data_IF_541542665907
#
_entry.id   IF_541542665907
#
_cell.length_a   1.000
_cell.length_b   1.000
_cell.length_c   1.000
_cell.angle_alpha   90.00
_cell.angle_beta   90.00
_cell.angle_gamma   90.00
#
_symmetry.space_group_name_H-M   'P 1'
#
loop_
_entity.id
_entity.type
_entity.pdbx_description
1 polymer ?
#
# COMPACT_ATOMS: atom_id res chain seq x y z
N UNK A 1 72.82 -9.37 -69.44
CA UNK A 1 72.16 -8.66 -69.30
C UNK A 1 70.79 -7.90 -69.29
N UNK A 2 70.94 -7.51 -70.22
CA UNK A 2 69.18 -6.83 -71.04
C UNK A 2 68.06 -7.91 -71.35
N UNK A 3 68.31 -9.31 -71.65
CA UNK A 3 67.38 -10.04 -71.40
C UNK A 3 66.98 -10.96 -70.15
N UNK A 4 67.29 -10.32 -69.15
CA UNK A 4 66.96 -11.01 -67.75
C UNK A 4 65.91 -10.34 -67.01
N UNK A 5 66.38 -8.65 -67.40
CA UNK A 5 65.07 -7.65 -67.07
C UNK A 5 63.60 -8.13 -67.36
N UNK A 6 63.94 -7.63 -69.28
CA UNK A 6 62.85 -8.12 -69.94
C UNK A 6 61.81 -9.07 -69.46
N UNK A 7 62.30 -10.85 -68.87
CA UNK A 7 61.85 -11.80 -68.74
C UNK A 7 61.36 -11.66 -67.01
N UNK A 8 61.64 -10.92 -66.25
CA UNK A 8 61.13 -10.57 -64.89
C UNK A 8 59.70 -9.35 -64.62
N UNK A 9 59.54 -8.73 -65.93
CA UNK A 9 58.61 -7.90 -65.62
C UNK A 9 57.08 -8.63 -65.96
N UNK A 10 56.83 -9.19 -66.32
CA UNK A 10 55.55 -10.08 -66.36
C UNK A 10 54.97 -10.70 -64.34
N UNK A 11 56.34 -11.06 -64.01
CA UNK A 11 56.08 -11.55 -62.83
C UNK A 11 56.17 -10.97 -61.57
N UNK A 12 56.60 -9.35 -62.08
CA UNK A 12 56.41 -8.13 -60.77
C UNK A 12 55.29 -7.84 -61.48
N UNK A 13 54.26 -7.46 -62.12
CA UNK A 13 53.42 -7.61 -62.65
C UNK A 13 52.42 -8.36 -61.96
N UNK A 14 53.01 -9.47 -62.18
CA UNK A 14 51.83 -11.02 -61.42
C UNK A 14 51.85 -10.47 -60.24
N UNK A 15 52.66 -10.95 -59.20
CA UNK A 15 53.06 -10.42 -57.96
C UNK A 15 52.12 -9.53 -57.09
N UNK A 16 52.65 -8.16 -58.23
CA UNK A 16 51.75 -6.82 -57.49
C UNK A 16 50.05 -6.98 -57.65
N UNK A 17 50.07 -7.51 -58.64
CA UNK A 17 48.22 -8.14 -58.81
C UNK A 17 47.94 -8.92 -57.92
N UNK A 18 48.61 -9.92 -57.35
CA UNK A 18 47.82 -10.66 -56.62
C UNK A 18 48.02 -10.39 -54.58
N UNK A 19 48.89 -9.41 -54.89
CA UNK A 19 48.88 -8.56 -53.68
C UNK A 19 48.27 -7.86 -53.27
N UNK A 20 47.50 -7.03 -54.06
CA UNK A 20 46.31 -5.97 -54.30
C UNK A 20 45.09 -7.30 -53.95
N UNK A 21 44.95 -8.06 -54.93
CA UNK A 21 43.82 -8.92 -54.50
C UNK A 21 43.41 -9.45 -53.38
N UNK A 22 44.69 -9.91 -52.56
CA UNK A 22 44.94 -10.54 -51.26
C UNK A 22 44.74 -9.44 -50.30
N UNK A 23 45.03 -8.41 -50.16
CA UNK A 23 44.55 -7.30 -49.79
C UNK A 23 43.23 -6.67 -49.65
N UNK A 24 42.78 -6.89 -50.75
CA UNK A 24 41.19 -6.39 -51.46
C UNK A 24 40.38 -7.70 -50.55
N UNK A 25 40.78 -9.12 -50.43
CA UNK A 25 40.39 -9.66 -50.12
C UNK A 25 40.21 -9.82 -48.36
N UNK A 26 41.44 -9.26 -47.68
CA UNK A 26 41.72 -9.36 -46.13
C UNK A 26 40.96 -8.30 -45.77
N UNK A 27 41.10 -7.08 -46.30
CA UNK A 27 39.76 -6.30 -46.06
C UNK A 27 38.52 -6.23 -46.09
N UNK A 28 37.78 -7.26 -46.83
CA UNK A 28 36.55 -7.68 -47.42
C UNK A 28 36.36 -8.19 -45.68
N UNK A 29 37.19 -9.40 -45.48
CA UNK A 29 37.44 -10.27 -44.39
C UNK A 29 37.20 -9.50 -42.84
N UNK A 30 38.36 -8.39 -42.58
CA UNK A 30 38.14 -7.71 -41.50
C UNK A 30 36.86 -7.05 -41.52
N UNK A 31 36.55 -6.39 -42.44
CA UNK A 31 35.22 -5.83 -42.48
C UNK A 31 33.85 -6.60 -42.12
N UNK A 32 34.05 -7.82 -42.98
CA UNK A 32 32.76 -8.64 -42.50
C UNK A 32 32.92 -9.01 -41.18
N UNK A 33 34.34 -9.34 -40.36
CA UNK A 33 34.16 -9.70 -39.59
C UNK A 33 34.10 -8.67 -38.15
N UNK A 34 34.58 -7.47 -38.76
CA UNK A 34 34.16 -6.40 -37.55
C UNK A 34 32.66 -6.39 -37.97
N UNK A 35 31.66 -6.18 -38.88
CA UNK A 35 30.32 -6.30 -38.82
C UNK A 35 29.52 -7.08 -38.25
N UNK A 36 30.72 -8.64 -38.07
CA UNK A 36 29.97 -9.78 -37.13
C UNK A 36 29.67 -9.60 -36.00
N UNK A 37 31.07 -8.66 -35.70
CA UNK A 37 31.04 -8.29 -34.41
C UNK A 37 30.40 -7.56 -33.83
N UNK A 38 30.28 -6.16 -34.64
CA UNK A 38 29.35 -5.11 -33.98
C UNK A 38 27.36 -5.37 -34.17
N UNK A 39 27.36 -6.59 -35.04
CA UNK A 39 25.85 -7.59 -35.19
C UNK A 39 25.90 -8.46 -33.62
N UNK A 40 26.97 -8.94 -33.77
CA UNK A 40 26.97 -9.70 -31.96
C UNK A 40 27.05 -8.82 -31.00
N UNK A 41 27.40 -7.65 -31.05
CA UNK A 41 27.44 -6.64 -29.63
C UNK A 41 25.76 -6.02 -29.33
N UNK A 42 25.55 -5.81 -30.76
CA UNK A 42 24.59 -5.15 -30.59
C UNK A 42 22.66 -5.96 -31.10
N UNK A 43 22.89 -7.43 -30.80
CA UNK A 43 22.15 -8.08 -30.63
C UNK A 43 22.14 -8.53 -28.72
N UNK A 44 21.27 -7.81 -28.31
CA UNK A 44 20.94 -7.50 -26.85
C UNK A 44 21.04 -8.81 -26.63
N UNK A 45 21.47 -9.97 -26.00
CA UNK A 45 20.98 -11.26 -24.89
C UNK A 45 20.15 -10.57 -24.51
N UNK A 46 19.19 -10.89 -24.93
CA UNK A 46 17.55 -11.05 -23.63
C UNK A 46 17.79 -12.07 -23.43
N UNK A 47 18.52 -12.43 -22.18
CA UNK A 47 18.08 -13.02 -21.27
C UNK A 47 16.21 -12.92 -20.76
N UNK A 48 16.20 -14.14 -21.38
CA UNK A 48 14.44 -14.36 -21.06
C UNK A 48 13.70 -13.49 -19.79
N UNK A 49 13.14 -12.26 -20.21
CA UNK A 49 12.91 -11.64 -19.00
C UNK A 49 11.60 -12.04 -18.16
N UNK A 50 10.75 -13.13 -19.13
CA UNK A 50 9.60 -14.36 -18.44
C UNK A 50 10.31 -14.64 -17.26
N UNK A 51 11.53 -14.85 -16.63
CA UNK A 51 12.07 -15.28 -15.74
C UNK A 51 12.19 -14.63 -14.56
N UNK A 52 12.04 -13.06 -15.06
CA UNK A 52 12.03 -12.23 -13.49
C UNK A 52 9.84 -12.17 -13.59
N UNK A 53 9.63 -12.66 -14.52
CA UNK A 53 7.68 -12.39 -14.25
C UNK A 53 6.93 -13.11 -13.54
N UNK A 54 6.05 -13.05 -12.31
CA UNK A 54 5.41 -13.79 -11.96
C UNK A 54 4.35 -14.72 -12.73
N UNK A 55 4.61 -15.91 -11.77
CA UNK A 55 3.96 -17.03 -12.91
C UNK A 55 2.61 -17.65 -11.67
N UNK A 56 1.27 -18.62 -11.97
CA UNK A 56 0.32 -18.90 -11.04
C UNK A 56 0.64 -19.10 -9.59
N UNK A 57 2.10 -19.64 -8.80
CA UNK A 57 2.70 -19.93 -7.83
C UNK A 57 2.85 -18.88 -7.28
N UNK A 58 3.22 -17.38 -7.97
CA UNK A 58 3.80 -16.29 -7.16
C UNK A 58 2.62 -15.58 -6.40
N UNK A 59 1.63 -16.19 -7.03
CA UNK A 59 0.29 -15.54 -5.66
C UNK A 59 -0.37 -16.54 -4.74
N UNK A 60 0.60 -15.86 -4.09
CA UNK A 60 0.22 -17.11 -2.45
C UNK A 60 -1.09 -17.14 -2.30
N UNK A 61 -1.67 -15.78 -2.01
CA UNK A 61 -3.44 -15.63 -1.72
C UNK A 61 -3.25 -14.42 -2.00
N UNK A 62 -4.21 -14.70 -3.12
CA UNK A 62 -5.31 -14.27 -4.10
C UNK A 62 -6.05 -13.43 -3.28
N UNK A 63 -7.44 -13.97 -2.21
CA UNK A 63 -8.55 -13.36 -2.00
C UNK A 63 -8.07 -12.25 -0.91
N UNK A 64 -6.45 -11.80 -0.24
CA UNK A 64 -5.85 -11.24 0.22
C UNK A 64 -5.40 -10.44 -0.55
N UNK A 65 -4.76 -10.34 -1.28
CA UNK A 65 -4.35 -9.80 -2.57
C UNK A 65 -5.65 -8.42 -2.83
N UNK A 66 -6.32 -9.29 -3.46
CA UNK A 66 -7.68 -8.48 -4.48
C UNK A 66 -8.01 -7.70 -2.91
N UNK A 67 -8.21 -7.73 -1.75
CA UNK A 67 -9.30 -6.97 -0.28
C UNK A 67 -8.07 -6.17 -0.40
N UNK A 68 -6.47 -6.33 -0.37
CA UNK A 68 -5.85 -5.14 -0.43
C UNK A 68 -5.65 -4.49 -1.35
N UNK A 69 -5.92 -4.60 -2.22
CA UNK A 69 -5.92 -3.62 -3.54
C UNK A 69 -7.43 -2.98 -3.71
N UNK A 70 -8.02 -3.25 -2.89
CA UNK A 70 -9.80 -2.73 -3.01
C UNK A 70 -9.37 -1.34 -1.76
N UNK A 71 -8.42 -1.35 -0.93
CA UNK A 71 -8.30 -0.90 0.67
C UNK A 71 -7.47 0.60 0.22
N UNK A 72 -8.79 1.77 0.33
CA UNK A 72 -7.87 2.85 -0.07
C UNK A 72 -7.44 3.71 1.22
N UNK A 73 -7.42 3.08 2.08
CA UNK A 73 -6.47 3.39 3.04
C UNK A 73 -5.13 3.58 2.92
N UNK A 74 -4.38 2.66 2.23
CA UNK A 74 -3.40 2.18 2.03
C UNK A 74 -3.13 3.27 0.54
N UNK A 75 -2.36 4.34 0.63
CA UNK A 75 -1.91 5.24 -0.56
C UNK A 75 -1.06 4.44 -1.61
N UNK A 76 -0.33 3.49 -0.93
CA UNK A 76 0.91 2.50 -2.03
C UNK A 76 -0.37 1.17 -2.73
N UNK A 77 -1.39 1.00 -2.53
CA UNK A 77 -2.32 0.11 -2.73
C UNK A 77 -3.53 0.86 -3.74
N UNK A 78 -3.73 2.03 -3.14
CA UNK A 78 -4.59 2.36 -3.98
C UNK A 78 -3.69 3.21 -5.32
N UNK A 79 -2.52 3.97 -5.67
CA UNK A 79 -1.67 4.14 -6.68
C UNK A 79 -1.51 2.98 -7.45
N UNK A 80 -1.37 1.31 -7.14
CA UNK A 80 -1.24 0.25 -7.51
C UNK A 80 -2.43 -0.43 -8.21
N UNK A 81 -3.53 0.37 -7.72
CA UNK A 81 -5.14 -0.41 -8.21
C UNK A 81 -5.28 0.57 -9.26
N UNK A 82 -5.13 1.82 -9.22
CA UNK A 82 -5.32 2.86 -10.68
C UNK A 82 -4.49 2.53 -11.48
N UNK A 83 -3.80 1.56 -11.34
CA UNK A 83 -2.33 1.23 -12.55
C UNK A 83 -2.80 -0.18 -12.85
N UNK A 84 -3.78 -0.67 -12.81
CA UNK A 84 -4.31 -2.23 -13.14
C UNK A 84 -5.38 -1.85 -14.28
N UNK A 85 -5.65 -2.49 -15.37
CA UNK A 85 -6.81 -2.80 -16.23
C UNK A 85 -8.43 -2.66 -16.08
N UNK A 86 -8.49 -2.14 -16.49
CA UNK A 86 -10.37 -1.25 -16.44
C UNK A 86 -11.14 -3.10 -15.75
N UNK A 87 -11.05 -4.09 -16.20
CA UNK A 87 -11.24 -5.20 -15.86
C UNK A 87 -11.27 -5.49 -14.70
N UNK A 88 -9.98 -5.48 -13.90
CA UNK A 88 -9.37 -5.85 -13.08
C UNK A 88 -9.70 -4.78 -12.09
N UNK A 89 -10.34 -3.42 -11.99
CA UNK A 89 -10.82 -2.50 -11.81
C UNK A 89 -12.40 -2.22 -11.53
N UNK A 90 -12.70 -3.77 -12.42
CA UNK A 90 -14.60 -3.80 -11.86
C UNK A 90 -14.30 -4.70 -11.13
N UNK A 91 -13.30 -5.91 -11.30
CA UNK A 91 -12.69 -6.93 -9.97
C UNK A 91 -13.29 -6.51 -9.09
N UNK A 92 -12.32 -5.38 -8.54
CA UNK A 92 -11.45 -4.87 -7.49
C UNK A 92 -13.31 -4.28 -6.66
N UNK A 93 -14.31 -3.31 -7.27
CA UNK A 93 -15.59 -3.00 -7.57
C UNK A 93 -16.38 -3.92 -6.95
N UNK A 94 -16.60 -5.10 -7.35
CA UNK A 94 -17.47 -6.23 -6.98
C UNK A 94 -16.78 -7.29 -5.85
N UNK A 95 -15.70 -7.22 -6.01
CA UNK A 95 -15.34 -8.44 -4.96
C UNK A 95 -15.65 -8.42 -3.40
N UNK A 96 -16.53 -9.76 -2.93
CA UNK A 96 -16.83 -9.65 -1.51
C UNK A 96 -15.73 -9.72 -0.75
N UNK A 97 -15.37 -10.06 -0.71
CA UNK A 97 -13.34 -10.53 -0.10
C UNK A 97 -13.72 -11.46 1.15
N UNK A 98 -14.51 -12.35 0.86
CA UNK A 98 -14.94 -13.80 1.61
C UNK A 98 -14.47 -14.67 0.98
N UNK A 99 -14.78 -14.76 -0.53
CA UNK A 99 -14.51 -16.41 -0.68
C UNK A 99 -13.20 -15.98 -1.98
N UNK A 100 -12.61 -16.79 -2.49
CA UNK A 100 -11.45 -17.02 -3.04
C UNK A 100 -11.98 -16.18 -4.48
N UNK A 101 -10.78 -15.79 -5.16
CA UNK A 101 -11.23 -15.28 -6.61
C UNK A 101 -11.19 -16.42 -7.70
N UNK A 102 -12.03 -16.04 -8.58
CA UNK A 102 -11.79 -17.08 -9.62
C UNK A 102 -10.87 -17.25 -10.16
N UNK A 103 -10.39 -18.69 -10.82
CA UNK A 103 -9.41 -18.87 -11.82
C UNK A 103 -9.37 -17.83 -12.70
N UNK A 104 -10.57 -17.37 -13.41
CA UNK A 104 -10.47 -16.50 -14.49
C UNK A 104 -10.25 -14.84 -14.05
N UNK A 105 -10.38 -15.00 -12.88
CA UNK A 105 -10.22 -13.44 -12.16
C UNK A 105 -8.87 -13.28 -11.94
N UNK A 106 -8.55 -14.52 -11.46
CA UNK A 106 -6.71 -14.48 -10.84
C UNK A 106 -5.75 -14.21 -11.82
N UNK A 107 -6.31 -14.70 -13.40
CA UNK A 107 -5.56 -15.13 -14.37
C UNK A 107 -5.38 -13.68 -14.63
N UNK A 108 -6.57 -12.73 -14.81
CA UNK A 108 -6.38 -10.95 -15.31
C UNK A 108 -5.73 -10.27 -14.15
N UNK A 109 -5.80 -10.85 -12.53
CA UNK A 109 -4.71 -10.30 -11.73
C UNK A 109 -3.25 -10.84 -11.92
N UNK A 110 -2.94 -11.51 -12.58
CA UNK A 110 -1.46 -12.15 -12.66
C UNK A 110 -0.99 -11.47 -13.74
N UNK A 111 -1.86 -11.43 -15.18
CA UNK A 111 -1.39 -10.61 -16.18
C UNK A 111 -1.56 -8.76 -16.10
N UNK A 112 -2.47 -8.34 -15.09
CA UNK A 112 -2.00 -6.87 -14.57
C UNK A 112 -0.31 -6.61 -13.91
N UNK A 113 -0.42 -7.47 -12.89
CA UNK A 113 1.08 -7.21 -12.09
C UNK A 113 2.16 -7.43 -12.78
N UNK A 114 1.66 -7.91 -13.99
CA UNK A 114 3.32 -8.65 -15.20
C UNK A 114 3.44 -7.00 -15.89
N UNK A 115 2.25 -7.17 -16.39
CA UNK A 115 2.35 -5.63 -16.96
C UNK A 115 2.68 -4.61 -16.17
N UNK A 116 1.99 -4.18 -14.71
CA UNK A 116 2.92 -3.34 -13.82
C UNK A 116 4.36 -3.50 -13.36
N UNK A 117 5.35 -4.32 -13.48
CA UNK A 117 6.63 -4.99 -13.60
C UNK A 117 7.20 -4.29 -14.54
N UNK A 118 6.65 -4.21 -16.19
CA UNK A 118 7.38 -3.47 -17.09
C UNK A 118 6.75 -1.87 -17.60
N UNK A 119 6.26 -0.89 -17.02
CA UNK A 119 5.22 0.22 -17.28
C UNK A 119 6.44 1.09 -17.13
N UNK A 120 7.13 1.47 -15.66
CA UNK A 120 8.04 1.91 -15.53
C UNK A 120 8.33 2.43 -13.86
N UNK A 121 9.02 2.83 -13.35
CA UNK A 121 9.55 2.61 -11.55
C UNK A 121 8.11 3.26 -10.67
N UNK A 122 7.51 1.87 -10.02
CA UNK A 122 6.78 1.92 -9.27
C UNK A 122 7.36 3.10 -7.50
N UNK A 123 8.55 3.05 -7.59
CA UNK A 123 8.78 3.35 -6.39
C UNK A 123 8.73 5.29 -6.23
N UNK A 124 8.06 5.59 -5.64
CA UNK A 124 7.78 6.69 -4.73
C UNK A 124 8.27 7.14 -3.47
N UNK A 125 9.18 7.75 -3.33
CA UNK A 125 9.67 8.03 -1.70
C UNK A 125 8.60 8.16 -0.82
N UNK A 126 6.97 9.16 -1.32
CA UNK A 126 6.30 9.68 -0.26
C UNK A 126 5.09 8.27 0.13
N UNK A 127 5.19 7.43 -1.51
CA UNK A 127 3.87 5.87 -1.43
C UNK A 127 4.62 5.25 -0.32
N UNK A 128 6.20 5.02 -0.61
CA UNK A 128 6.68 3.60 -0.07
C UNK A 128 7.39 4.28 1.17
N UNK A 129 6.89 5.31 1.87
CA UNK A 129 8.10 6.10 3.40
C UNK A 129 7.47 4.81 4.68
N UNK A 130 6.25 4.47 4.74
CA UNK A 130 5.93 3.54 5.67
C UNK A 130 5.72 1.81 5.41
N UNK A 131 6.54 1.36 4.32
CA UNK A 131 6.62 0.40 3.65
C UNK A 131 8.28 -0.04 4.23
N UNK A 132 8.48 -1.10 4.97
CA UNK A 132 9.67 -1.71 5.46
C UNK A 132 10.38 -2.27 4.06
N UNK A 133 11.45 -1.61 3.13
CA UNK A 133 11.89 -2.28 1.84
C UNK A 133 12.99 -3.04 1.97
N UNK A 134 13.21 -4.38 2.04
CA UNK A 134 14.64 -5.25 2.05
C UNK A 134 15.52 -4.57 1.54
N UNK A 135 16.85 -4.98 1.90
CA UNK A 135 18.06 -4.82 1.75
C UNK A 135 18.28 -4.64 0.27
N UNK A 136 18.04 -5.78 -0.25
CA UNK A 136 17.74 -5.97 -1.36
C UNK A 136 17.18 -4.81 -2.67
N UNK A 137 15.66 -4.41 -2.32
CA UNK A 137 15.03 -2.94 -2.32
C UNK A 137 15.50 -1.85 -2.65
N UNK A 138 16.21 -1.77 -1.56
CA UNK A 138 17.00 -0.77 -1.23
C UNK A 138 18.27 0.18 -1.95
N UNK A 139 18.77 -1.30 -2.30
CA UNK A 139 19.79 -1.55 -3.32
C UNK A 139 19.82 -1.12 -4.42
N UNK A 140 18.39 -1.59 -5.13
CA UNK A 140 17.96 -1.85 -6.37
C UNK A 140 17.36 0.14 -6.42
N UNK A 141 16.82 0.35 -5.22
CA UNK A 141 15.67 1.96 -5.22
C UNK A 141 16.92 2.97 -5.66
N UNK A 142 18.22 2.59 -4.91
CA UNK A 142 19.48 3.40 -4.93
C UNK A 142 20.13 3.15 -6.32
N UNK A 143 20.03 2.36 -7.29
CA UNK A 143 20.49 1.82 -8.54
C UNK A 143 19.46 2.88 -9.62
N UNK A 144 18.06 3.27 -9.13
CA UNK A 144 17.06 4.10 -9.66
C UNK A 144 16.97 3.00 -11.27
N UNK A 145 16.93 2.19 -11.39
CA UNK A 145 16.91 1.58 -12.64
C UNK A 145 15.52 1.91 -13.66
N UNK A 146 15.85 2.68 -15.13
CA UNK A 146 14.94 3.13 -15.92
C UNK A 146 14.09 2.02 -16.64
N UNK A 147 14.59 0.97 -17.07
CA UNK A 147 14.45 0.06 -18.21
C UNK A 147 15.01 -1.18 -18.20
N UNK A 148 14.39 -2.29 -18.85
CA UNK A 148 14.94 -3.67 -18.82
C UNK A 148 14.95 -4.67 -17.36
N UNK A 149 15.37 -5.16 -17.17
CA UNK A 149 15.41 -6.64 -16.14
C UNK A 149 15.36 -5.61 -15.15
N UNK A 150 16.47 -4.43 -14.59
CA UNK A 150 16.55 -4.32 -13.42
C UNK A 150 15.39 -3.37 -12.69
N UNK A 151 14.97 -3.07 -13.84
CA UNK A 151 13.32 -2.18 -13.64
C UNK A 151 12.40 -3.20 -13.03
N UNK A 152 12.39 -4.70 -13.79
CA UNK A 152 11.44 -5.63 -13.44
C UNK A 152 12.12 -5.89 -11.97
N UNK A 153 13.57 -5.81 -11.59
CA UNK A 153 13.65 -6.36 -10.56
C UNK A 153 13.49 -5.67 -9.22
N UNK A 154 13.42 -4.33 -9.42
CA UNK A 154 12.90 -3.15 -8.93
C UNK A 154 11.49 -3.70 -8.23
N UNK A 155 10.82 -3.25 -9.68
CA UNK A 155 9.61 -3.41 -9.51
C UNK A 155 8.41 -4.93 -8.24
N UNK A 156 9.20 -5.46 -8.96
CA UNK A 156 8.84 -7.19 -8.19
C UNK A 156 9.03 -6.83 -6.93
N UNK A 157 10.35 -6.47 -6.23
CA UNK A 157 11.01 -6.61 -4.88
C UNK A 157 9.66 -5.76 -3.88
N UNK A 158 9.75 -4.07 -5.06
CA UNK A 158 8.69 -3.43 -4.56
C UNK A 158 7.03 -4.42 -3.94
N UNK A 159 7.04 -4.97 -5.00
CA UNK A 159 5.03 -5.60 -4.61
C UNK A 159 5.59 -6.87 -3.56
N UNK A 160 6.49 -7.03 -3.69
CA UNK A 160 6.70 -8.10 -2.81
C UNK A 160 7.00 -7.64 -1.20
N UNK A 161 7.50 -6.35 -1.32
CA UNK A 161 7.56 -5.66 -0.10
C UNK A 161 6.49 -4.85 0.56
N UNK A 162 5.77 -5.31 -0.31
CA UNK A 162 4.11 -3.95 -0.16
C UNK A 162 3.48 -5.19 0.55
N UNK A 163 3.33 -6.69 -0.55
CA UNK A 163 2.46 -7.83 -0.55
C UNK A 163 3.36 -9.08 0.10
N UNK A 164 4.24 -8.93 1.45
CA UNK A 164 4.92 -10.19 1.59
C UNK A 164 3.97 -11.57 1.28
N UNK A 165 2.67 -11.40 2.04
CA UNK A 165 2.26 -12.30 2.01
C UNK A 165 1.31 -13.28 0.87
N UNK A 166 1.37 -12.01 0.11
CA UNK A 166 -0.09 -12.26 -0.76
C UNK A 166 1.09 -12.87 -2.38
N UNK A 167 2.34 -12.18 -2.17
CA UNK A 167 3.29 -12.36 -2.94
C UNK A 167 4.68 -13.11 -2.99
N UNK A 168 5.32 -14.08 -4.07
CA UNK A 168 6.45 -14.89 -3.31
C UNK A 168 7.58 -13.17 -3.85
N UNK A 169 8.39 -13.34 -2.83
CA UNK A 169 9.74 -12.62 -3.12
C UNK A 169 10.71 -13.43 -4.15
N UNK A 170 11.34 -12.53 -4.41
CA UNK A 170 12.62 -13.40 -5.31
C UNK A 170 13.26 -14.01 -4.98
N UNK A 171 14.10 -14.07 -3.55
CA UNK A 171 14.81 -14.97 -2.61
C UNK A 171 14.19 -15.82 -1.81
N UNK A 172 13.10 -16.09 -1.57
CA UNK A 172 12.06 -17.10 -0.22
C UNK A 172 12.78 -18.51 -0.71
N UNK A 173 13.62 -19.22 -0.15
CA UNK A 173 13.30 -20.80 -0.43
C UNK A 173 11.78 -20.92 0.64
N UNK A 174 10.99 -21.95 0.02
CA UNK A 174 9.70 -21.97 0.47
C UNK A 174 9.37 -22.46 1.74
N UNK A 175 8.92 -21.99 2.57
CA UNK A 175 8.60 -22.59 3.79
C UNK A 175 7.15 -23.17 3.93
N UNK A 176 6.81 -23.75 3.85
CA UNK A 176 5.43 -24.83 3.48
C UNK A 176 4.63 -24.83 5.15
N UNK A 177 5.15 -23.89 6.59
CA UNK A 177 4.38 -24.10 7.41
C UNK A 177 3.21 -23.63 8.00
N UNK A 178 3.56 -21.69 6.82
CA UNK A 178 2.57 -20.90 7.25
C UNK A 178 1.17 -21.11 6.32
N UNK A 179 0.97 -22.53 5.63
CA UNK A 179 -0.19 -22.37 4.84
C UNK A 179 -1.41 -23.83 5.37
N UNK A 180 -0.48 -24.42 6.51
CA UNK A 180 -1.32 -25.47 7.02
C UNK A 180 -2.24 -25.10 8.04
N UNK A 181 -3.65 -25.47 7.26
CA UNK A 181 -4.94 -25.23 8.72
C UNK A 181 -5.08 -23.97 8.15
N UNK A 182 -4.64 -23.35 7.07
CA UNK A 182 -4.89 -21.68 6.91
C UNK A 182 -6.78 -21.99 6.45
N UNK A 183 -6.84 -22.64 5.47
CA UNK A 183 -8.19 -22.70 4.65
C UNK A 183 -9.35 -22.89 6.10
N UNK A 184 -9.11 -23.92 6.57
CA UNK A 184 -10.06 -24.41 7.53
C UNK A 184 -9.68 -22.76 8.67
N UNK A 185 -8.85 -21.66 8.71
CA UNK A 185 -8.83 -21.02 9.76
C UNK A 185 -10.05 -20.15 8.76
N UNK A 186 -9.94 -19.95 7.84
CA UNK A 186 -10.72 -19.11 7.14
C UNK A 186 -12.42 -19.36 7.27
N UNK A 187 -12.63 -20.51 6.83
CA UNK A 187 -13.62 -21.08 7.31
C UNK A 187 -14.30 -20.96 8.97
N UNK A 188 -13.30 -21.00 9.15
CA UNK A 188 -13.83 -20.53 11.17
C UNK A 188 -14.00 -19.08 11.19
N UNK A 189 -13.38 -18.36 10.39
CA UNK A 189 -13.20 -16.92 10.41
C UNK A 189 -15.33 -16.41 9.83
N UNK A 190 -15.39 -17.17 8.48
CA UNK A 190 -16.31 -17.07 8.10
C UNK A 190 -17.36 -17.42 8.83
N UNK A 191 -17.67 -18.51 9.73
CA UNK A 191 -18.52 -19.34 10.61
C UNK A 191 -18.67 -17.68 11.94
N UNK A 192 -17.76 -17.54 12.31
CA UNK A 192 -17.85 -16.13 13.04
C UNK A 192 -18.09 -14.99 12.75
N UNK A 193 -18.25 -14.66 11.57
CA UNK A 193 -19.00 -13.44 10.89
C UNK A 193 -20.49 -13.61 10.77
N UNK A 194 -20.81 -15.30 10.35
CA UNK A 194 -22.45 -15.30 9.82
C UNK A 194 -22.77 -15.72 11.41
N UNK A 195 -22.41 -16.24 12.68
CA UNK A 195 -22.55 -16.10 14.03
C UNK A 195 -22.57 -14.45 14.60
N UNK A 196 -21.52 -14.00 14.41
CA UNK A 196 -21.67 -12.31 14.67
C UNK A 196 -23.05 -11.46 14.08
N UNK A 197 -22.86 -12.02 12.91
CA UNK A 197 -24.13 -11.35 12.31
C UNK A 197 -25.68 -11.46 12.33
N UNK A 198 -25.53 -12.82 13.04
CA UNK A 198 -27.39 -13.73 13.19
C UNK A 198 -27.27 -13.04 14.76
N UNK A 199 -26.15 -13.07 15.35
CA UNK A 199 -26.00 -12.63 17.16
C UNK A 199 -26.91 -10.86 17.01
N UNK A 200 -26.12 -9.96 16.02
CA UNK A 200 -26.41 -8.52 15.85
C UNK A 200 -27.78 -8.12 15.66
N UNK A 201 -28.03 -9.09 14.75
CA UNK A 201 -29.82 -9.17 14.39
C UNK A 201 -30.41 -9.37 15.24
N UNK A 202 -30.46 -10.41 16.35
CA UNK A 202 -31.38 -10.76 17.39
C UNK A 202 -30.78 -9.78 18.90
N UNK A 203 -30.57 -8.91 18.93
CA UNK A 203 -29.53 -8.44 19.85
C UNK A 203 -29.29 -6.89 19.67
N UNK A 204 -29.83 -6.41 18.56
CA UNK A 204 -30.60 -4.86 18.29
C UNK A 204 -29.34 -4.25 17.67
N UNK A 205 -28.39 -4.92 17.22
CA UNK A 205 -27.65 -4.18 16.55
C UNK A 205 -25.86 -4.51 17.13
N UNK A 206 -26.41 -4.97 18.57
CA UNK A 206 -24.92 -5.01 19.44
C UNK A 206 -24.31 -6.12 18.93
N UNK A 207 -23.09 -5.83 19.15
CA UNK A 207 -21.99 -6.96 19.36
C UNK A 207 -21.64 -7.23 20.84
N UNK A 208 -21.49 -9.02 20.74
CA UNK A 208 -21.26 -9.65 21.91
C UNK A 208 -20.04 -8.88 22.69
N UNK A 209 -19.88 -9.18 23.81
CA UNK A 209 -18.97 -8.53 24.87
C UNK A 209 -17.22 -9.54 24.37
N UNK A 210 -17.87 -10.62 24.14
CA UNK A 210 -16.92 -12.15 23.73
C UNK A 210 -17.29 -13.17 22.60
N UNK A 211 -16.61 -13.50 22.09
CA UNK A 211 -16.80 -14.67 20.95
C UNK A 211 -17.24 -15.77 21.25
N UNK A 212 -17.16 -15.99 22.59
CA UNK A 212 -17.37 -17.39 23.47
C UNK A 212 -18.94 -17.43 23.52
N UNK A 213 -19.79 -15.91 23.52
CA UNK A 213 -20.73 -15.72 23.73
C UNK A 213 -21.67 -16.22 23.00
N UNK A 214 -21.30 -16.41 20.95
CA UNK A 214 -21.81 -16.91 19.95
C UNK A 214 -21.96 -18.40 20.23
N UNK A 215 -20.97 -19.41 21.02
CA UNK A 215 -21.06 -20.45 20.92
C UNK A 215 -22.13 -20.99 22.54
N UNK A 216 -23.23 -21.91 22.18
CA UNK A 216 -22.85 -22.93 21.04
C UNK A 216 -23.85 -22.43 20.52
N UNK A 217 -24.69 -20.86 20.68
CA UNK A 217 -25.93 -21.27 19.80
C UNK A 217 -26.26 -20.67 18.95
N UNK A 218 -24.89 -19.83 18.23
CA UNK A 218 -25.09 -19.35 17.01
C UNK A 218 -23.89 -19.97 15.86
N UNK A 219 -22.81 -20.69 16.99
CA UNK A 219 -21.86 -21.55 16.29
C UNK A 219 -20.98 -22.36 17.39
N UNK A 220 -20.83 -23.72 16.59
CA UNK A 220 -19.68 -24.56 16.86
C UNK A 220 -18.68 -23.91 18.20
N UNK A 221 -18.67 -24.51 19.20
CA UNK A 221 -17.68 -24.16 20.14
C UNK A 221 -16.29 -24.09 19.73
N UNK A 222 -15.97 -25.15 19.08
CA UNK A 222 -14.68 -26.01 18.11
C UNK A 222 -13.74 -24.34 17.11
N UNK A 223 -15.22 -23.77 16.53
CA UNK A 223 -14.86 -22.72 15.88
C UNK A 223 -13.79 -21.99 16.57
N UNK A 224 -14.00 -21.08 17.65
CA UNK A 224 -13.26 -21.02 18.23
C UNK A 224 -11.34 -21.07 18.23
N UNK A 225 -11.22 -22.10 18.01
CA UNK A 225 -9.75 -22.11 18.34
C UNK A 225 -9.46 -22.32 16.54
N UNK A 226 -8.29 -21.97 16.36
CA UNK A 226 -7.63 -21.87 15.37
C UNK A 226 -6.89 -23.44 15.19
N UNK A 227 -6.56 -24.40 13.98
CA UNK A 227 -6.15 -25.56 13.41
C UNK A 227 -4.56 -25.30 13.47
N UNK A 228 -4.20 -24.18 13.84
CA UNK A 228 -2.76 -23.87 14.04
C UNK A 228 -2.16 -23.78 15.37
N UNK A 229 -2.97 -23.49 16.44
CA UNK A 229 -3.13 -23.29 17.63
C UNK A 229 -2.76 -24.35 17.85
N UNK A 230 -1.76 -25.01 18.88
CA UNK A 230 -1.10 -26.19 19.47
C UNK A 230 -1.84 -25.94 21.24
N UNK A 231 -2.14 -24.95 21.08
CA UNK A 231 -2.38 -25.34 23.19
C UNK A 231 -4.28 -24.39 22.92
N UNK A 232 -5.04 -24.97 22.00
CA UNK A 232 -6.56 -25.05 21.61
C UNK A 232 -7.11 -23.51 22.33
N UNK A 233 -6.41 -22.13 21.86
CA UNK A 233 -7.06 -21.02 22.68
C UNK A 233 -6.85 -20.69 24.42
N UNK A 234 -5.84 -21.93 24.51
CA UNK A 234 -5.76 -21.68 26.34
C UNK A 234 -5.72 -20.45 26.60
N UNK A 235 -5.67 -20.00 27.82
CA UNK A 235 -5.56 -18.58 28.33
C UNK A 235 -4.15 -17.98 28.60
N UNK A 236 -3.69 -17.15 27.92
CA UNK A 236 -2.40 -16.89 28.28
C UNK A 236 -1.61 -16.53 27.04
N UNK A 237 -2.14 -17.41 26.15
CA UNK A 237 -1.26 -17.03 24.69
C UNK A 237 -1.66 -16.43 23.64
N UNK A 238 -2.83 -15.48 23.61
CA UNK A 238 -3.13 -13.97 23.82
C UNK A 238 -2.29 -12.83 24.44
N UNK A 239 -2.38 -11.75 24.50
CA UNK A 239 -2.01 -10.74 25.12
C UNK A 239 -2.95 -11.32 26.51
N UNK A 240 -2.16 -10.94 27.99
CA UNK A 240 -2.98 -11.17 28.95
C UNK A 240 -4.52 -10.80 29.42
N UNK A 241 -4.67 -9.49 28.63
CA UNK A 241 -6.05 -8.75 28.62
C UNK A 241 -7.23 -9.21 27.77
N UNK A 242 -6.32 -9.80 26.71
CA UNK A 242 -7.28 -10.39 25.02
C UNK A 242 -7.55 -11.65 25.47
N UNK A 243 -7.49 -12.40 26.35
CA UNK A 243 -8.37 -14.08 27.04
C UNK A 243 -9.66 -14.15 26.91
N UNK A 244 -10.34 -14.46 26.53
CA UNK A 244 -11.92 -15.07 25.82
C UNK A 244 -12.41 -15.56 27.79
N UNK A 245 -12.62 -14.98 28.27
CA UNK A 245 -13.13 -15.57 30.28
C UNK A 245 -13.86 -16.66 30.05
N UNK A 246 -14.78 -17.22 29.37
CA UNK A 246 -15.73 -18.07 29.11
C UNK A 246 -15.42 -19.41 28.33
N UNK A 247 -14.59 -19.02 27.34
CA UNK A 247 -14.47 -20.70 26.46
C UNK A 247 -12.77 -20.25 25.93
N UNK A 248 -12.05 -21.15 25.37
CA UNK A 248 -10.88 -21.54 24.95
C UNK A 248 -10.78 -20.47 23.90
N UNK A 249 -10.68 -19.39 23.43
CA UNK A 249 -10.12 -19.23 21.86
C UNK A 249 -8.65 -18.66 21.33
N UNK A 250 -8.63 -19.23 20.40
CA UNK A 250 -7.42 -18.76 19.92
C UNK A 250 -7.16 -17.06 19.12
N UNK A 251 -8.50 -16.70 18.44
CA UNK A 251 -8.50 -15.25 17.89
C UNK A 251 -8.69 -14.12 19.19
N UNK A 252 -7.89 -12.65 18.23
CA UNK A 252 -8.27 -11.96 18.64
C UNK A 252 -9.70 -11.38 18.74
N UNK A 253 -10.01 -10.67 19.41
CA UNK A 253 -12.01 -10.07 19.58
C UNK A 253 -11.38 -8.24 19.47
N UNK A 254 -11.40 -7.52 18.54
CA UNK A 254 -10.93 -6.17 18.56
C UNK A 254 -11.72 -5.31 19.24
N UNK A 255 -13.05 -6.05 19.79
CA UNK A 255 -14.13 -4.99 20.52
C UNK A 255 -14.26 -5.69 22.15
N UNK A 256 -13.34 -6.84 22.49
CA UNK A 256 -13.94 -6.52 23.80
C UNK A 256 -13.55 -5.45 24.68
N UNK A 257 -14.17 -5.53 25.66
CA UNK A 257 -13.88 -4.72 27.20
C UNK A 257 -12.95 -4.50 27.57
N UNK A 258 -11.55 -5.02 27.24
CA UNK A 258 -10.35 -4.27 27.72
C UNK A 258 -9.96 -3.21 26.76
N UNK A 259 -10.38 -3.57 25.57
CA UNK A 259 -10.30 -2.73 23.83
C UNK A 259 -11.04 -1.68 23.50
N UNK A 260 -10.96 -0.82 24.56
CA UNK A 260 -11.73 0.74 24.32
C UNK A 260 -11.89 1.74 22.86
N UNK A 261 -10.44 1.15 22.81
CA UNK A 261 -9.92 1.88 21.25
C UNK A 261 -10.33 1.36 20.26
N UNK A 262 -10.65 -0.12 20.24
CA UNK A 262 -11.19 -0.58 18.99
C UNK A 262 -12.90 -0.79 19.00
N UNK A 263 -13.38 -0.42 19.87
CA UNK A 263 -15.28 -0.15 20.36
C UNK A 263 -14.75 0.98 19.84
N UNK A 264 -14.50 2.21 19.70
CA UNK A 264 -14.20 3.49 19.33
C UNK A 264 -14.05 3.23 17.44
N UNK A 265 -12.78 2.58 17.04
CA UNK A 265 -13.02 2.54 15.80
C UNK A 265 -13.99 2.09 15.35
N UNK A 266 -14.73 0.92 15.61
CA UNK A 266 -15.98 0.75 14.90
C UNK A 266 -17.23 1.21 14.82
N UNK A 267 -17.35 2.46 15.63
CA UNK A 267 -18.14 3.87 15.88
C UNK A 267 -17.86 4.63 14.94
N UNK A 268 -16.80 4.64 14.18
CA UNK A 268 -16.17 5.67 13.46
C UNK A 268 -16.78 5.31 11.84
N UNK A 269 -17.15 4.15 11.41
CA UNK A 269 -17.02 3.34 10.05
C UNK A 269 -16.60 3.83 9.32
N UNK A 270 -15.34 3.84 9.21
CA UNK A 270 -14.30 4.08 7.90
C UNK A 270 -14.03 2.75 7.51
N UNK A 271 -14.69 2.58 6.72
CA UNK A 271 -14.31 1.30 5.44
C UNK A 271 -14.68 -0.21 5.72
N UNK A 272 -14.77 -1.26 4.68
CA UNK A 272 -15.25 -2.27 4.97
C UNK A 272 -14.13 -3.58 5.29
N UNK A 273 -13.10 -2.90 5.85
CA UNK A 273 -11.76 -3.20 6.21
C UNK A 273 -11.07 -3.47 7.30
N UNK A 274 -12.25 -2.23 8.62
CA UNK A 274 -11.94 -2.48 9.64
C UNK A 274 -11.38 -3.72 10.34
N UNK A 275 -10.83 -4.73 10.81
CA UNK A 275 -10.85 -5.88 11.64
C UNK A 275 -11.42 -5.96 12.56
N UNK A 276 -12.57 -6.81 12.95
CA UNK A 276 -12.70 -7.16 14.09
C UNK A 276 -12.57 -8.13 14.90
N UNK A 277 -11.90 -9.74 14.39
CA UNK A 277 -11.26 -10.71 14.26
C UNK A 277 -10.09 -10.74 14.02
N UNK A 278 -9.23 -11.25 14.70
CA UNK A 278 -7.79 -11.58 14.70
C UNK A 278 -7.49 -12.73 14.69
N UNK A 279 -6.66 -13.77 13.73
CA UNK A 279 -5.65 -15.21 14.06
C UNK A 279 -4.20 -14.71 13.82
N UNK A 280 -3.29 -14.61 15.03
CA UNK A 280 -2.10 -14.22 15.01
C UNK A 280 -1.19 -15.87 14.48
N UNK A 281 -2.03 -16.66 14.57
CA UNK A 281 -1.10 -17.58 13.77
C UNK A 281 -0.92 -17.55 12.40
N UNK A 282 -1.76 -17.28 11.12
CA UNK A 282 -2.06 -17.15 10.03
C UNK A 282 -2.03 -15.19 10.01
N UNK A 283 -1.33 -14.89 10.44
CA UNK A 283 -1.73 -13.18 10.52
C UNK A 283 -3.25 -12.76 9.95
N UNK A 284 -4.32 -13.35 10.18
CA UNK A 284 -5.38 -13.39 8.96
C UNK A 284 -6.12 -12.75 10.07
N UNK A 285 -6.94 -11.60 9.10
CA UNK A 285 -8.08 -10.54 9.68
C UNK A 285 -9.25 -10.48 8.57
N UNK A 286 -10.67 -10.91 10.16
CA UNK A 286 -11.68 -11.05 9.43
C UNK A 286 -12.09 -9.47 9.38
N UNK A 287 -12.74 -8.96 8.54
CA UNK A 287 -13.27 -7.63 8.88
C UNK A 287 -14.62 -7.45 9.06
N UNK A 288 -15.06 -6.17 9.99
CA UNK A 288 -16.69 -5.66 9.96
C UNK A 288 -17.45 -6.16 8.79
N UNK A 289 -17.05 -5.73 7.38
CA UNK A 289 -18.33 -6.48 6.54
C UNK A 289 -17.69 -7.73 5.99
N UNK A 290 -16.91 -8.46 6.84
CA UNK A 290 -16.62 -10.22 6.76
C UNK A 290 -15.58 -10.59 5.22
N UNK A 291 -14.98 -9.52 4.69
CA UNK A 291 -13.47 -10.14 4.38
C UNK A 291 -12.17 -10.29 4.83
N UNK A 292 -11.62 -11.25 4.53
CA UNK A 292 -10.50 -12.05 4.90
C UNK A 292 -9.22 -11.51 4.44
N UNK A 293 -8.35 -10.76 4.80
CA UNK A 293 -7.01 -10.56 4.63
C UNK A 293 -6.09 -10.97 5.36
N UNK A 294 -4.71 -11.00 4.49
CA UNK A 294 -3.45 -11.33 5.67
C UNK A 294 -2.76 -9.82 5.80
N UNK A 295 -2.47 -9.77 7.17
CA UNK A 295 -1.52 -8.75 8.28
C UNK A 295 -0.59 -8.74 7.12
N UNK A 296 0.20 -7.49 7.14
CA UNK A 296 1.64 -7.06 7.11
C UNK A 296 2.21 -6.93 8.09
N UNK A 297 3.54 -7.14 7.96
CA UNK A 297 4.34 -6.42 8.96
C UNK A 297 3.69 -4.54 8.93
N UNK A 298 3.47 -3.96 8.13
CA UNK A 298 3.16 -2.79 7.95
C UNK A 298 1.72 -2.46 8.98
N UNK A 299 1.38 -2.73 10.33
CA UNK A 299 0.27 -2.51 10.87
C UNK A 299 0.02 -1.13 10.95
N UNK A 300 1.18 -0.45 11.30
CA UNK A 300 1.01 1.35 11.35
C UNK A 300 0.42 1.84 9.49
N UNK A 301 0.42 1.57 8.92
CA UNK A 301 -0.03 1.90 7.28
C UNK A 301 -1.38 1.79 7.44
N UNK A 302 -2.21 1.60 8.15
CA UNK A 302 -3.88 1.36 8.65
C UNK A 302 -3.88 2.09 9.45
N UNK A 303 -2.77 2.53 10.74
CA UNK A 303 -3.08 3.47 11.75
C UNK A 303 -3.09 5.15 10.91
N UNK A 304 -2.54 5.30 10.17
CA UNK A 304 -2.10 6.49 9.51
C UNK A 304 -3.36 7.40 9.87
N UNK A 305 -3.78 8.26 10.93
CA UNK A 305 -5.02 9.31 10.22
C UNK A 305 -5.85 10.13 9.37
N UNK A 306 -6.59 9.26 8.59
CA UNK A 306 -7.04 9.55 7.23
C UNK A 306 -8.41 9.73 7.64
N UNK A 307 -8.89 10.05 8.86
CA UNK A 307 -10.61 10.43 9.63
C UNK A 307 -10.58 11.95 9.04
N UNK A 308 -10.11 12.67 8.75
CA UNK A 308 -10.77 14.59 7.91
C UNK A 308 -10.87 14.69 6.53
N UNK A 309 -10.35 14.09 5.73
CA UNK A 309 -10.56 14.06 4.16
C UNK A 309 -11.34 13.29 3.37
N UNK A 310 -11.64 11.98 4.32
CA UNK A 310 -12.24 11.13 3.90
C UNK A 310 -13.71 11.48 4.18
N UNK A 311 -14.13 11.99 5.23
CA UNK A 311 -15.41 12.15 5.62
C UNK A 311 -15.71 13.38 4.85
N UNK A 312 -15.15 14.71 4.73
CA UNK A 312 -14.86 15.15 3.68
C UNK A 312 -15.47 14.94 2.58
N UNK A 313 -15.05 13.80 1.89
CA UNK A 313 -15.23 13.28 0.48
C UNK A 313 -16.62 13.01 0.53
N UNK A 314 -16.82 11.95 1.41
CA UNK A 314 -18.39 11.43 1.68
C UNK A 314 -19.29 13.02 1.33
N UNK A 315 -19.22 13.79 2.26
CA UNK A 315 -20.42 14.84 2.33
C UNK A 315 -20.39 15.61 1.29
N UNK A 316 -19.09 15.71 0.70
CA UNK A 316 -18.75 16.00 -0.97
C UNK A 316 -19.79 15.42 -2.10
N UNK A 317 -19.73 14.33 -2.01
CA UNK A 317 -20.45 13.57 -2.93
C UNK A 317 -22.05 13.58 -2.56
N UNK A 318 -22.62 13.25 -0.95
CA UNK A 318 -24.12 13.28 -0.91
C UNK A 318 -24.55 14.91 -0.93
N UNK A 319 -23.77 16.28 -0.70
CA UNK A 319 -23.74 17.19 -1.18
C UNK A 319 -23.96 17.42 -2.86
N UNK A 320 -23.62 16.89 -3.60
CA UNK A 320 -23.03 17.14 -5.09
C UNK A 320 -24.90 15.95 -5.56
N UNK A 321 -25.36 14.94 -4.88
CA UNK A 321 -26.19 14.27 -5.03
C UNK A 321 -27.73 15.76 -4.94
N UNK A 322 -27.20 15.95 -3.84
CA UNK A 322 -28.65 16.72 -3.28
C UNK A 322 -28.72 18.34 -4.46
N UNK A 323 -27.69 19.15 -4.85
CA UNK A 323 -27.58 20.11 -5.62
C UNK A 323 -27.00 19.84 -6.70
N UNK A 324 -26.97 18.61 -7.20
CA UNK A 324 -26.35 18.52 -8.58
C UNK A 324 -24.80 18.79 -8.98
N UNK A 325 -23.94 18.89 -10.14
CA UNK A 325 -23.01 19.34 -10.41
C UNK A 325 -22.54 20.93 -10.41
N UNK A 326 -23.75 21.53 -10.43
CA UNK A 326 -23.72 22.63 -9.67
C UNK A 326 -23.52 23.36 -8.80
N UNK A 327 -23.03 22.22 -7.91
CA UNK A 327 -22.71 22.55 -6.69
C UNK A 327 -22.58 24.77 -5.81
N UNK A 328 -21.02 24.29 -6.81
CA UNK A 328 -20.12 25.54 -6.44
C UNK A 328 -20.53 26.69 -7.16
N UNK A 329 -21.81 26.93 -8.10
CA UNK A 329 -22.04 27.70 -8.81
C UNK A 329 -23.66 28.32 -8.15
N UNK A 330 -23.72 27.71 -6.81
CA UNK A 330 -24.79 28.22 -6.29
C UNK A 330 -24.70 28.81 -4.78
N UNK A 331 -25.22 30.11 -4.37
CA UNK A 331 -24.84 30.34 -2.93
C UNK A 331 -25.15 29.50 -1.85
N UNK A 332 -25.87 28.91 -1.93
CA UNK A 332 -26.54 27.82 -1.36
C UNK A 332 -25.81 26.51 -0.70
N UNK A 333 -25.33 25.90 -2.22
CA UNK A 333 -24.27 24.78 -2.09
C UNK A 333 -22.71 25.49 -1.63
N UNK A 334 -22.20 26.69 -2.00
CA UNK A 334 -21.27 27.14 -1.21
C UNK A 334 -21.61 27.07 0.30
N UNK A 335 -22.58 27.89 0.77
CA UNK A 335 -22.87 27.45 2.48
C UNK A 335 -23.06 26.27 2.76
N UNK A 336 -23.30 25.27 2.09
CA UNK A 336 -23.35 23.88 2.91
C UNK A 336 -21.83 23.16 2.53
N UNK A 337 -20.89 23.53 1.66
CA UNK A 337 -19.76 23.44 1.77
C UNK A 337 -18.82 23.74 2.49
N UNK A 338 -19.07 24.88 2.75
CA UNK A 338 -18.66 25.85 4.29
C UNK A 338 -18.97 25.24 5.00
N UNK A 339 -19.79 24.71 5.64
CA UNK A 339 -20.35 24.08 6.96
C UNK A 339 -19.93 22.75 7.09
N UNK A 340 -19.68 22.49 5.72
CA UNK A 340 -19.14 20.37 5.77
C UNK A 340 -17.54 20.65 6.30
N UNK A 341 -16.84 21.36 5.40
CA UNK A 341 -15.66 21.69 5.78
C UNK A 341 -15.35 22.20 7.28
N UNK A 342 -16.19 23.47 7.75
CA UNK A 342 -15.99 23.95 9.31
C UNK A 342 -16.10 22.77 9.99
N UNK A 343 -16.85 21.73 10.16
CA UNK A 343 -17.24 20.65 11.05
C UNK A 343 -16.19 19.71 11.20
N UNK A 344 -15.87 19.33 10.02
CA UNK A 344 -15.48 17.91 9.55
C UNK A 344 -13.60 18.12 9.52
N UNK A 345 -13.21 19.26 8.43
CA UNK A 345 -11.94 19.48 8.64
C UNK A 345 -11.28 20.71 9.80
N UNK A 346 -11.77 21.91 9.87
CA UNK A 346 -11.73 22.79 10.93
C UNK A 346 -11.62 22.72 12.23
N UNK A 347 -12.78 21.56 12.91
CA UNK A 347 -13.30 21.44 13.77
C UNK A 347 -12.53 20.11 14.66
N UNK A 348 -12.75 18.97 13.89
CA UNK A 348 -12.87 17.80 13.76
C UNK A 348 -11.49 17.12 13.85
N UNK A 349 -10.31 17.59 12.08
CA UNK A 349 -9.15 17.05 11.83
C UNK A 349 -8.24 17.67 12.58
N UNK A 350 -8.25 18.98 12.03
CA UNK A 350 -7.12 20.22 12.51
C UNK A 350 -6.60 19.95 13.50
N UNK A 351 -7.73 20.18 14.74
CA UNK A 351 -7.14 19.46 15.80
C UNK A 351 -6.65 18.30 16.55
N UNK A 352 -7.56 17.13 15.92
CA UNK A 352 -6.44 16.29 15.97
C UNK A 352 -5.25 15.93 15.47
N UNK A 353 -5.25 16.01 14.37
CA UNK A 353 -3.88 16.29 13.94
C UNK A 353 -2.92 16.82 14.25
N UNK A 354 -3.04 18.33 14.75
CA UNK A 354 -2.15 18.73 15.85
C UNK A 354 -1.68 18.18 17.13
N UNK A 355 -2.65 18.00 17.78
CA UNK A 355 -2.57 17.26 18.91
C UNK A 355 -1.44 15.73 18.73
N UNK A 356 -1.82 14.85 17.78
CA UNK A 356 -1.07 13.93 17.21
C UNK A 356 0.74 14.60 16.57
N UNK A 357 1.16 15.30 16.09
CA UNK A 357 1.82 15.46 16.13
C UNK A 357 2.61 16.52 16.95
N UNK A 358 2.29 17.36 18.04
CA UNK A 358 2.76 17.83 19.22
C UNK A 358 3.02 16.58 20.05
N UNK A 359 2.49 15.49 20.46
CA UNK A 359 3.14 14.58 21.28
C UNK A 359 3.71 13.71 20.06
N UNK A 360 4.32 13.23 18.80
CA UNK A 360 5.14 13.17 18.23
C UNK A 360 6.67 13.70 17.88
N UNK A 361 6.32 15.01 18.39
CA UNK A 361 7.51 16.04 18.41
C UNK A 361 7.88 16.00 19.90
N UNK A 362 6.86 15.50 20.70
CA UNK A 362 7.47 16.00 22.33
C UNK A 362 8.21 14.69 22.22
N UNK A 363 7.74 13.39 21.66
CA UNK A 363 8.06 11.94 22.00
C UNK A 363 9.61 11.96 21.17
N UNK A 364 9.75 12.12 20.21
CA UNK A 364 11.36 12.66 19.61
C UNK A 364 12.23 13.18 20.08
N UNK A 365 11.75 14.30 20.71
CA UNK A 365 13.05 15.03 21.39
C UNK A 365 12.95 14.64 22.87
N UNK A 366 12.16 13.90 23.87
CA UNK A 366 12.43 12.87 24.85
C UNK A 366 13.35 12.15 24.59
N UNK A 367 13.12 11.14 23.39
CA UNK A 367 14.04 10.44 23.18
C UNK A 367 15.80 10.93 23.05
N UNK A 368 15.34 11.63 22.40
CA UNK A 368 17.00 12.69 21.51
C UNK A 368 17.44 13.31 22.75
N UNK A 369 16.64 13.99 24.28
CA UNK A 369 17.35 14.55 24.73
C UNK A 369 16.88 14.21 26.30
N UNK A 370 16.46 13.44 26.23
CA UNK A 370 16.19 12.54 27.65
C UNK A 370 15.02 12.70 28.35
N UNK A 371 13.99 11.41 29.11
CA UNK A 371 13.06 12.64 30.25
C UNK A 371 13.04 13.69 30.38
N UNK A 372 14.10 14.12 31.32
CA UNK A 372 14.57 15.50 31.95
C UNK A 372 14.38 16.55 31.62
N UNK A 373 14.74 16.76 30.30
CA UNK A 373 15.38 17.78 29.75
C UNK A 373 13.63 19.04 29.42
N UNK A 374 12.69 18.24 28.39
CA UNK A 374 11.59 18.53 27.98
C UNK A 374 10.60 18.76 29.70
N UNK A 375 10.96 18.70 30.67
CA UNK A 375 10.39 19.34 31.88
C UNK A 375 10.95 20.45 31.84
N UNK A 376 12.06 21.01 31.65
CA UNK A 376 12.99 22.25 31.82
C UNK A 376 12.23 23.10 30.63
N UNK A 377 12.66 24.46 31.59
CA UNK A 377 12.30 25.52 31.29
C UNK A 377 12.87 26.09 29.24
N UNK A 378 13.97 25.35 29.71
CA UNK A 378 14.60 25.52 27.88
C UNK A 378 14.02 24.47 26.93
N UNK A 379 14.08 23.01 27.67
CA UNK A 379 13.63 22.14 26.58
C UNK A 379 12.10 23.00 26.15
N UNK A 380 11.13 23.06 27.30
CA UNK A 380 9.77 23.62 26.65
C UNK A 380 9.77 25.11 26.20
N UNK A 381 10.60 25.44 25.85
CA UNK A 381 11.17 26.54 24.48
C UNK A 381 11.80 26.22 23.35
N UNK A 382 12.53 25.05 23.72
CA UNK A 382 12.67 24.20 22.26
C UNK A 382 11.60 23.54 21.25
N UNK A 383 10.61 23.07 22.29
CA UNK A 383 9.30 22.88 21.39
C UNK A 383 8.55 24.38 20.88
N UNK A 384 8.01 25.48 21.99
CA UNK A 384 7.43 25.96 21.19
C UNK A 384 8.15 27.30 20.19
N UNK A 385 9.28 26.95 19.69
CA UNK A 385 10.02 27.23 18.72
C UNK A 385 9.99 26.54 17.49
N UNK A 386 10.01 25.03 17.82
CA UNK A 386 9.74 23.95 16.43
C UNK A 386 8.15 24.02 16.19
N UNK A 387 6.97 24.23 16.60
CA UNK A 387 5.97 24.29 16.32
C UNK A 387 5.33 25.07 15.53
N UNK A 388 5.68 26.42 15.56
CA UNK A 388 5.35 27.42 14.10
C UNK A 388 5.27 26.75 13.26
N UNK A 389 6.91 26.38 12.85
CA UNK A 389 7.42 25.91 11.49
C UNK A 389 6.55 24.51 11.07
N UNK A 390 6.71 23.41 12.25
CA UNK A 390 5.15 22.48 11.92
C UNK A 390 3.82 22.92 11.62
N UNK A 391 3.31 24.22 12.12
CA UNK A 391 2.20 24.24 11.57
C UNK A 391 1.40 24.93 10.77
N UNK A 392 3.04 25.60 10.05
CA UNK A 392 2.70 26.77 9.06
C UNK A 392 3.00 25.36 7.46
N UNK A 393 3.64 24.30 8.08
CA UNK A 393 3.91 23.11 6.60
C UNK A 393 2.31 22.52 6.54
N UNK A 394 1.97 22.01 7.70
CA UNK A 394 0.65 21.67 7.56
C UNK A 394 -0.59 22.12 7.42
N UNK A 395 -0.55 23.89 7.53
CA UNK A 395 -1.45 24.55 6.56
C UNK A 395 -1.29 24.16 5.28
N UNK A 396 -0.42 24.55 4.52
CA UNK A 396 0.08 24.72 3.24
C UNK A 396 -0.10 23.37 3.00
N UNK A 397 0.07 22.21 3.62
CA UNK A 397 -0.81 20.86 2.90
C UNK A 397 -1.91 20.86 3.03
N UNK A 398 -2.99 21.11 3.92
CA UNK A 398 -4.11 21.34 4.56
C UNK A 398 -5.04 21.69 3.07
N UNK A 399 -4.17 23.53 2.57
CA UNK A 399 -4.51 24.29 2.02
C UNK A 399 -4.38 23.69 0.57
N UNK A 400 -3.50 22.80 0.02
CA UNK A 400 -3.43 21.79 -1.43
C UNK A 400 -4.49 21.37 -1.59
N UNK A 401 -4.04 20.61 -0.17
CA UNK A 401 -5.81 19.42 -0.50
C UNK A 401 -7.06 20.10 -0.40
N UNK A 402 -7.48 20.58 0.19
CA UNK A 402 -8.45 21.43 -0.33
C UNK A 402 -8.94 21.95 -1.80
N UNK A 403 -7.69 22.79 -1.90
CA UNK A 403 -7.60 23.32 -3.49
C UNK A 403 -7.87 22.54 -4.45
N UNK A 404 -7.28 21.21 -4.05
CA UNK A 404 -6.88 19.85 -5.49
C UNK A 404 -8.89 19.58 -5.67
N UNK A 405 -9.31 19.16 -4.09
CA UNK A 405 -10.63 18.71 -4.14
C UNK A 405 -11.86 19.61 -4.55
N UNK A 406 -11.64 20.61 -3.99
CA UNK A 406 -12.69 22.24 -4.52
C UNK A 406 -12.86 22.64 -5.65
N UNK A 407 -11.51 22.90 -5.79
CA UNK A 407 -10.81 23.75 -7.64
C UNK A 407 -10.86 24.62 -6.52
N UNK A 408 -10.08 25.38 -7.01
CA UNK A 408 -9.54 27.22 -7.09
C UNK A 408 -10.63 28.11 -7.28
N UNK A 409 -11.34 27.82 -8.08
CA UNK A 409 -12.54 28.82 -8.24
C UNK A 409 -12.96 28.86 -7.33
N UNK A 410 -13.65 27.83 -6.11
CA UNK A 410 -14.51 27.62 -4.55
C UNK A 410 -13.76 28.81 -4.01
N UNK A 411 -12.40 28.65 -3.86
CA UNK A 411 -11.28 29.84 -3.09
C UNK A 411 -11.49 31.10 -3.39
N UNK A 412 -11.74 31.92 -4.51
CA UNK A 412 -12.07 33.26 -5.26
C UNK A 412 -13.77 33.45 -4.68
N UNK A 413 -14.29 32.88 -4.08
CA UNK A 413 -15.31 33.33 -3.67
C UNK A 413 -15.31 33.84 -2.31
N UNK A 414 -16.30 34.18 -1.46
CA UNK A 414 -16.62 34.02 -0.20
C UNK A 414 -16.41 33.58 0.86
N UNK A 415 -17.49 32.12 0.73
CA UNK A 415 -16.88 31.40 1.50
C UNK A 415 -15.46 30.47 1.56
N UNK A 416 -14.94 30.51 0.09
CA UNK A 416 -13.87 29.91 0.47
C UNK A 416 -12.51 30.78 1.27
N UNK A 417 -13.01 31.89 0.86
CA UNK A 417 -11.52 33.32 1.28
C UNK A 417 -11.91 32.87 2.85
N UNK A 418 -13.02 32.97 3.10
CA UNK A 418 -13.26 32.73 4.86
C UNK A 418 -13.19 31.21 5.60
N UNK A 419 -12.61 30.07 4.61
CA UNK A 419 -12.58 28.99 5.08
C UNK A 419 -10.74 29.00 5.15
N UNK A 420 -10.30 29.85 4.47
CA UNK A 420 -8.67 30.27 4.45
C UNK A 420 -8.19 30.62 5.47
N UNK A 421 -8.91 32.01 5.31
CA UNK A 421 -8.60 32.88 6.71
C UNK A 421 -8.95 32.27 8.01
N UNK A 422 -10.13 31.26 8.56
CA UNK A 422 -10.11 30.58 9.40
C UNK A 422 -8.90 29.37 9.89
N UNK A 423 -8.79 29.20 8.88
CA UNK A 423 -7.34 27.99 8.39
C UNK A 423 -6.40 28.53 9.19
N UNK A 424 -5.78 29.95 8.28
CA UNK A 424 -4.61 30.40 8.66
C UNK A 424 -4.80 30.94 10.43
N UNK A 425 -5.79 31.38 10.78
CA UNK A 425 -6.46 31.41 12.48
C UNK A 425 -5.85 30.16 13.26
N UNK A 426 -6.21 29.19 12.98
CA UNK A 426 -6.38 27.95 13.88
C UNK A 426 -4.65 27.44 13.93
N UNK A 427 -3.47 27.74 12.76
CA UNK A 427 -2.56 27.67 12.45
C UNK A 427 -1.75 28.64 12.81
N UNK A 428 -1.99 29.78 13.37
CA UNK A 428 -1.61 31.05 14.40
C UNK A 428 -1.56 31.07 15.25
N UNK A 429 -2.79 30.31 16.24
CA UNK A 429 -2.53 30.66 17.38
C UNK A 429 -1.98 29.76 17.86
N UNK A 430 -1.17 30.37 18.99
CA UNK A 430 -0.88 29.85 20.34
C UNK A 430 -1.76 29.45 20.90
N UNK A 431 -1.50 27.96 21.45
CA UNK A 431 -2.94 27.25 21.98
C UNK A 431 -4.02 28.04 22.66
N UNK A 432 -4.90 28.12 22.55
CA UNK A 432 -6.05 28.91 23.43
C UNK A 432 -5.95 27.75 25.00
N UNK A 433 -5.10 28.53 26.13
CA UNK A 433 -5.42 27.52 27.10
C UNK A 433 -5.51 26.31 27.46
#
# INVERSE_FOLDING_TARGET
MKKIIERSKPIVAQTVRLRRRLHKLMERTLLLATLAIAIGFALPLHADTRQLLFDENAIKDPGSLVVKLQDTRAPVSEFIASQLSEDMQWILLGYDGASEPTSQQQKVLLSDLNQLLQMGSLYDPQLFANIELSEQTQTLVTQNPQSGEALIRLNRSLLADVYPYELAALSEEQTDTDFEGIETCRENLRQIKMALDTYRSSNADAYPQWLSELAPQYMDEKVLCCPADPTAGSPGVLTEDASDPMLPCSYLYEIRPSEKDGQHMLQTQEGDMTPIVRCEHHRLNLSVGGKLYRNGPQRDIYNSNKIGFSVLADALRDLRKQHGEGLFKTQKGRENLKQAIEELVLKQFIPQLLNALENEVYTQLETQLGKGILESPMGMDIVRQAMPQVRHQIKEQVQSELETRLGAEFFQTEEGKDILQQLSVLMSSEGIN
#
